data_IF_361968248871
#
_entry.id   IF_361968248871
#
_cell.length_a   1.000
_cell.length_b   1.000
_cell.length_c   1.000
_cell.angle_alpha   90.00
_cell.angle_beta   90.00
_cell.angle_gamma   90.00
#
_symmetry.space_group_name_H-M   'P 1'
#
loop_
_entity.id
_entity.type
_entity.pdbx_description
1 polymer ?
#
# COMPACT_ATOMS: atom_id res chain seq x y z
N UNK A 1 5.23 5.61 24.12
CA UNK A 1 5.91 4.89 23.14
C UNK A 1 5.97 4.98 21.71
N UNK A 2 6.43 5.64 20.71
CA UNK A 2 6.39 5.69 19.54
C UNK A 2 5.51 4.90 18.63
N UNK A 3 4.30 5.38 18.12
CA UNK A 3 3.41 4.12 17.51
C UNK A 3 4.17 3.64 16.41
N UNK A 4 4.15 2.30 16.31
CA UNK A 4 4.41 1.28 14.94
C UNK A 4 3.82 1.17 14.08
N UNK A 5 4.05 1.52 13.23
CA UNK A 5 3.50 1.70 11.59
C UNK A 5 4.21 0.59 10.95
N UNK A 6 3.02 0.08 10.29
CA UNK A 6 3.63 -1.24 9.05
C UNK A 6 3.31 -0.71 7.82
N UNK A 7 4.45 -0.24 6.88
CA UNK A 7 4.45 0.26 5.57
C UNK A 7 4.22 -1.33 4.53
N UNK A 8 3.10 -1.12 3.40
CA UNK A 8 2.97 -2.01 2.59
C UNK A 8 4.16 -1.54 1.20
N UNK A 9 5.37 -2.50 1.36
CA UNK A 9 6.68 -2.03 0.12
C UNK A 9 5.96 -2.73 -0.83
N UNK A 10 6.22 -1.86 -2.23
CA UNK A 10 5.70 -2.73 -3.62
C UNK A 10 7.04 -2.53 -4.40
N UNK A 11 8.17 -2.73 -4.45
CA UNK A 11 9.30 -1.73 -5.14
C UNK A 11 9.40 -0.55 -5.59
N UNK A 12 7.67 0.43 -5.50
CA UNK A 12 7.56 1.23 -6.00
C UNK A 12 8.23 2.71 -5.22
N UNK A 13 8.62 3.67 -6.33
CA UNK A 13 8.96 4.64 -5.71
C UNK A 13 8.25 5.45 -4.45
N UNK A 14 6.64 5.35 -5.27
CA UNK A 14 5.69 5.87 -4.40
C UNK A 14 5.46 5.08 -2.26
N UNK A 15 6.29 3.83 -2.41
CA UNK A 15 6.39 3.38 -1.28
C UNK A 15 7.36 4.18 -0.53
N UNK A 16 8.32 3.63 -1.41
CA UNK A 16 9.60 4.27 -0.82
C UNK A 16 9.28 5.97 -0.10
N UNK A 17 8.81 6.61 -0.88
CA UNK A 17 8.86 8.04 -0.24
C UNK A 17 7.99 8.14 0.88
N UNK A 18 6.95 7.45 0.66
CA UNK A 18 6.30 7.38 1.62
C UNK A 18 6.49 6.15 3.44
N UNK A 19 7.58 5.36 3.00
CA UNK A 19 8.45 5.12 4.11
C UNK A 19 9.53 5.64 4.64
N UNK A 20 9.79 6.41 3.56
CA UNK A 20 11.09 7.83 4.09
C UNK A 20 10.17 8.66 4.88
N UNK A 21 9.43 9.41 4.52
CA UNK A 21 8.78 9.95 4.83
C UNK A 21 8.33 9.92 6.89
N UNK A 22 7.88 8.62 7.00
CA UNK A 22 7.39 8.03 8.02
C UNK A 22 8.48 7.84 9.00
N UNK A 23 9.40 7.33 8.36
CA UNK A 23 11.08 7.64 9.08
C UNK A 23 11.53 9.06 9.84
N UNK A 24 10.95 10.48 8.99
CA UNK A 24 11.63 11.30 9.10
C UNK A 24 10.84 12.04 10.54
N UNK A 25 9.04 11.84 10.27
CA UNK A 25 8.32 11.80 11.43
C UNK A 25 8.41 11.62 12.40
N UNK A 26 9.54 10.54 12.83
CA UNK A 26 9.53 9.69 14.07
C UNK A 26 8.78 8.58 14.49
N UNK A 27 7.92 8.25 13.87
CA UNK A 27 7.44 6.59 13.65
C UNK A 27 8.69 5.66 13.66
N UNK A 28 7.95 4.37 14.46
CA UNK A 28 8.57 3.29 14.45
C UNK A 28 8.32 2.30 13.41
N UNK A 29 8.36 2.05 12.12
CA UNK A 29 8.53 2.03 10.76
C UNK A 29 9.08 0.37 10.53
N UNK A 30 8.04 -0.60 10.57
CA UNK A 30 8.24 -1.81 9.55
C UNK A 30 7.77 -2.30 8.18
N UNK A 31 8.39 -2.50 7.33
CA UNK A 31 7.91 -2.85 5.84
C UNK A 31 7.10 -4.08 5.90
N UNK A 32 6.08 -4.49 5.11
CA UNK A 32 5.64 -6.07 4.18
C UNK A 32 5.76 -5.97 2.79
N UNK A 33 6.38 -6.85 2.34
CA UNK A 33 6.09 -6.78 1.00
C UNK A 33 5.42 -7.77 -0.03
N UNK A 34 4.01 -7.80 0.05
CA UNK A 34 2.96 -8.38 -0.39
C UNK A 34 3.07 -9.45 -1.97
N UNK A 35 3.50 -10.35 -1.84
CA UNK A 35 2.99 -11.62 -2.74
C UNK A 35 1.66 -11.79 -2.99
N UNK A 36 1.33 -11.28 -3.42
CA UNK A 36 -0.24 -11.24 -4.11
C UNK A 36 -0.49 -12.24 -5.35
N UNK A 37 0.34 -12.83 -6.13
CA UNK A 37 0.54 -13.51 -7.45
C UNK A 37 1.44 -14.52 -7.50
N UNK A 38 1.10 -15.53 -7.80
CA UNK A 38 2.25 -16.95 -8.14
C UNK A 38 2.59 -16.25 -9.61
N UNK A 39 3.75 -15.95 -10.14
CA UNK A 39 4.37 -16.04 -11.51
C UNK A 39 4.73 -17.20 -11.58
N UNK A 40 4.98 -18.53 -11.72
CA UNK A 40 4.91 -20.02 -11.97
C UNK A 40 5.68 -20.03 -13.52
N UNK A 41 5.34 -19.43 -14.30
CA UNK A 41 5.81 -19.83 -16.17
C UNK A 41 6.43 -18.72 -16.46
N UNK A 42 7.07 -17.82 -16.04
CA UNK A 42 8.06 -16.72 -17.05
C UNK A 42 9.32 -16.49 -16.60
N UNK A 43 10.20 -16.77 -17.75
CA UNK A 43 11.70 -16.79 -17.54
C UNK A 43 12.49 -15.12 -16.83
N UNK A 44 11.12 -14.31 -16.35
CA UNK A 44 11.21 -13.15 -15.72
C UNK A 44 10.33 -13.28 -15.02
N UNK A 45 10.81 -13.04 -13.36
CA UNK A 45 9.77 -12.62 -12.45
C UNK A 45 9.98 -12.01 -11.59
N UNK A 46 9.22 -10.73 -12.16
CA UNK A 46 9.26 -9.56 -11.33
C UNK A 46 8.59 -8.83 -10.39
N UNK A 47 8.27 -9.93 -9.39
CA UNK A 47 8.16 -10.04 -7.97
C UNK A 47 9.49 -10.25 -7.13
N UNK A 48 10.30 -10.59 -7.70
CA UNK A 48 11.59 -11.10 -7.66
C UNK A 48 12.67 -9.68 -7.63
N UNK A 49 12.28 -8.99 -8.58
CA UNK A 49 12.97 -7.86 -8.86
C UNK A 49 12.12 -6.64 -8.08
N UNK A 50 10.75 -6.67 -8.24
CA UNK A 50 10.02 -5.66 -6.74
C UNK A 50 10.61 -5.83 -5.41
N UNK A 51 11.18 -7.21 -4.96
CA UNK A 51 11.08 -7.26 -3.70
C UNK A 51 12.36 -7.22 -3.41
N UNK A 52 13.73 -6.89 -4.36
CA UNK A 52 14.86 -6.45 -4.16
C UNK A 52 15.11 -5.09 -4.16
N UNK A 53 14.33 -4.58 -5.07
CA UNK A 53 14.15 -2.88 -5.40
C UNK A 53 13.18 -2.35 -3.25
N UNK A 54 12.10 -2.99 -3.07
CA UNK A 54 11.98 -2.99 -1.96
C UNK A 54 12.83 -2.69 -0.72
N UNK A 55 13.78 -4.18 -1.03
CA UNK A 55 15.07 -4.47 0.12
C UNK A 55 15.95 -3.61 0.40
N UNK A 56 16.36 -3.07 -1.05
CA UNK A 56 17.15 -1.87 -0.98
C UNK A 56 16.58 -0.97 -0.50
N UNK A 57 15.67 -0.31 -0.44
CA UNK A 57 14.99 0.90 -0.21
C UNK A 57 14.93 1.11 2.09
N UNK A 58 14.54 -0.43 2.04
CA UNK A 58 14.54 -0.56 3.58
C UNK A 58 15.80 -0.90 4.08
N UNK A 59 16.57 -1.35 3.59
CA UNK A 59 18.23 -0.93 3.99
C UNK A 59 18.71 0.26 3.99
N UNK A 60 18.63 1.08 3.24
CA UNK A 60 18.67 2.81 3.11
C UNK A 60 18.26 3.75 4.10
N UNK A 61 16.77 3.08 4.69
CA UNK A 61 15.99 3.50 5.69
C UNK A 61 16.05 3.19 6.82
N UNK A 62 16.75 2.01 7.08
CA UNK A 62 17.13 1.06 8.18
C UNK A 62 16.32 0.47 8.90
N UNK A 63 15.41 0.10 8.43
CA UNK A 63 13.69 -0.67 8.67
C UNK A 63 13.61 -1.83 8.01
N UNK A 64 13.12 -2.67 9.22
CA UNK A 64 13.33 -4.32 8.86
C UNK A 64 11.71 -4.70 7.62
N UNK A 65 12.08 -5.16 6.87
CA UNK A 65 11.28 -5.76 5.78
C UNK A 65 10.82 -7.10 5.50
N UNK A 66 9.82 -7.53 5.83
CA UNK A 66 9.27 -8.51 5.63
C UNK A 66 8.54 -8.81 4.44
N UNK A 67 8.33 -10.01 4.28
CA UNK A 67 7.59 -11.02 2.78
C UNK A 67 6.55 -12.01 3.28
N UNK A 68 5.30 -11.82 2.94
CA UNK A 68 3.62 -12.25 3.27
C UNK A 68 3.30 -12.96 2.03
N UNK A 69 2.99 -14.21 1.35
CA UNK A 69 2.27 -14.76 0.52
C UNK A 69 0.70 -14.43 0.76
N UNK A 70 0.35 -13.50 0.08
CA UNK A 70 -1.35 -13.40 0.39
C UNK A 70 -2.43 -13.78 -1.02
N UNK A 71 -1.31 -14.75 -2.23
CA UNK A 71 -2.05 -15.34 -3.28
C UNK A 71 -3.08 -15.98 -3.41
N UNK A 72 -3.42 -16.79 -2.40
CA UNK A 72 -4.68 -17.36 -1.88
C UNK A 72 -5.62 -16.60 -1.48
N UNK A 73 -5.57 -15.68 -1.05
CA UNK A 73 -6.37 -14.63 -0.57
C UNK A 73 -6.86 -13.77 -1.67
N UNK A 74 -6.17 -13.42 -2.35
CA UNK A 74 -5.87 -12.44 -4.01
C UNK A 74 -7.11 -13.09 -4.53
N UNK A 75 -6.37 -14.61 -5.30
CA UNK A 75 -7.45 -15.55 -6.10
C UNK A 75 -8.33 -15.71 -5.68
N UNK A 76 -9.03 -16.36 -4.29
CA UNK A 76 -10.67 -16.27 -3.73
C UNK A 76 -11.56 -15.23 -3.74
N UNK A 77 -10.98 -14.01 -3.04
CA UNK A 77 -11.12 -12.68 -2.81
C UNK A 77 -11.64 -11.55 -4.33
N UNK A 78 -10.71 -11.66 -5.20
CA UNK A 78 -10.60 -10.91 -6.21
C UNK A 78 -10.49 -11.41 -7.27
N UNK A 79 -9.87 -12.74 -7.19
CA UNK A 79 -9.53 -12.77 -9.22
C UNK A 79 -10.58 -13.72 -9.89
N UNK A 80 -10.93 -14.46 -8.54
CA UNK A 80 -12.82 -15.10 -8.79
C UNK A 80 -13.55 -14.53 -9.57
N UNK A 81 -14.08 -13.16 -8.42
CA UNK A 81 -14.90 -12.13 -8.72
C UNK A 81 -14.41 -12.00 -10.36
N UNK A 82 -13.32 -11.73 -10.49
CA UNK A 82 -12.78 -10.42 -11.54
C UNK A 82 -13.55 -11.52 -13.07
N UNK A 83 -13.18 -13.14 -12.74
CA UNK A 83 -13.59 -13.96 -13.44
C UNK A 83 -14.65 -14.03 -13.73
N UNK A 84 -16.21 -14.01 -12.95
CA UNK A 84 -17.29 -14.76 -12.96
C UNK A 84 -17.96 -13.09 -13.59
N UNK A 85 -17.41 -11.92 -13.31
CA UNK A 85 -18.13 -10.85 -14.00
C UNK A 85 -17.65 -10.50 -15.35
N UNK A 86 -16.42 -11.05 -16.02
CA UNK A 86 -16.16 -10.99 -17.39
C UNK A 86 -16.70 -11.95 -18.27
N UNK A 87 -16.69 -13.67 -17.38
CA UNK A 87 -18.04 -14.06 -17.54
C UNK A 87 -19.41 -13.94 -18.41
N UNK A 88 -19.85 -13.16 -17.78
CA UNK A 88 -21.59 -12.26 -18.06
C UNK A 88 -21.23 -11.37 -18.57
N UNK A 89 -20.05 -11.06 -19.31
CA UNK A 89 -19.69 -9.24 -20.03
C UNK A 89 -19.71 -8.11 -19.47
N UNK A 90 -19.46 -8.10 -18.41
CA UNK A 90 -19.16 -6.88 -17.36
C UNK A 90 -17.69 -6.71 -17.90
N UNK A 91 -17.49 -5.52 -17.31
CA UNK A 91 -15.68 -4.99 -17.06
C UNK A 91 -16.01 -4.60 -15.76
N UNK A 92 -14.90 -5.50 -14.74
CA UNK A 92 -14.98 -5.58 -13.64
C UNK A 92 -13.33 -4.80 -13.16
N UNK A 93 -13.13 -3.94 -12.22
CA UNK A 93 -12.03 -3.42 -11.76
C UNK A 93 -11.31 -4.21 -10.89
N UNK A 94 -10.54 -5.11 -11.00
CA UNK A 94 -10.34 -5.61 -9.87
C UNK A 94 -9.12 -4.78 -8.92
N UNK A 95 -8.68 -3.70 -9.01
CA UNK A 95 -7.76 -3.24 -8.18
C UNK A 95 -8.77 -2.36 -6.93
N UNK A 96 -9.79 -2.05 -7.32
CA UNK A 96 -10.54 -1.77 -5.77
C UNK A 96 -11.26 -3.08 -5.15
N UNK A 97 -10.98 -3.94 -5.84
CA UNK A 97 -11.45 -5.22 -4.51
C UNK A 97 -10.00 -5.36 -4.02
N UNK A 98 -8.85 -5.44 -4.77
CA UNK A 98 -7.82 -5.51 -4.13
C UNK A 98 -7.49 -4.77 -3.06
N UNK A 99 -7.75 -3.24 -3.14
CA UNK A 99 -7.73 -2.40 -2.08
C UNK A 99 -8.36 -2.61 -1.02
N UNK A 100 -9.85 -2.93 -1.58
CA UNK A 100 -10.86 -3.31 -0.21
C UNK A 100 -10.60 -4.58 0.57
N UNK A 101 -10.03 -5.80 0.10
CA UNK A 101 -10.30 -7.16 -0.09
C UNK A 101 -8.34 -7.65 0.80
N UNK A 102 -7.70 -6.71 -0.02
CA UNK A 102 -6.41 -7.12 0.61
C UNK A 102 -5.57 -5.61 0.95
N UNK A 103 -5.14 -5.13 0.56
CA UNK A 103 -4.38 -4.16 1.62
C UNK A 103 -5.00 -3.43 2.51
N UNK A 104 -6.40 -3.25 2.59
CA UNK A 104 -7.36 -3.14 3.43
C UNK A 104 -7.05 -3.59 4.69
N UNK A 105 -7.57 -4.93 4.04
CA UNK A 105 -7.90 -5.89 4.89
C UNK A 105 -7.28 -7.10 5.26
N UNK A 106 -6.61 -7.87 4.66
CA UNK A 106 -5.57 -8.93 4.94
C UNK A 106 -4.54 -8.41 5.37
N UNK A 107 -3.83 -7.29 4.34
CA UNK A 107 -2.49 -6.90 5.26
C UNK A 107 -3.25 -5.80 6.35
N UNK A 108 -4.11 -5.20 6.95
CA UNK A 108 -4.51 -4.86 7.35
C UNK A 108 -4.54 -5.41 8.95
N UNK A 109 -5.04 -6.50 9.09
CA UNK A 109 -5.43 -7.56 9.68
C UNK A 109 -3.95 -8.33 10.09
N UNK A 110 -3.21 -8.29 9.18
CA UNK A 110 -2.13 -8.74 9.55
C UNK A 110 -0.84 -8.08 10.38
N UNK A 111 -0.74 -6.39 9.58
CA UNK A 111 -0.30 -5.55 10.43
C UNK A 111 -0.92 -5.63 11.46
N UNK A 112 -1.79 -5.62 12.13
CA UNK A 112 -2.47 -5.59 13.31
C UNK A 112 -1.58 -6.82 14.21
N UNK A 113 -2.22 -8.24 13.93
CA UNK A 113 -1.47 -9.14 14.51
C UNK A 113 0.35 -9.15 14.76
N UNK A 114 1.14 -8.17 13.81
CA UNK A 114 2.36 -8.14 14.18
C UNK A 114 2.85 -6.58 15.15
N UNK A 115 1.55 -6.48 16.04
CA UNK A 115 1.64 -5.12 17.03
C UNK A 115 1.27 -3.69 16.28
N UNK A 116 1.62 -3.56 15.13
CA UNK A 116 1.37 -1.85 14.09
C UNK A 116 0.16 -1.74 14.63
N UNK A 117 -0.19 -0.46 15.39
CA UNK A 117 -1.29 0.06 15.58
C UNK A 117 -1.90 0.71 14.08
N UNK A 118 -1.32 1.00 13.05
CA UNK A 118 -1.51 1.47 11.62
C UNK A 118 -1.10 1.12 10.58
N UNK A 119 -1.04 0.85 9.40
CA UNK A 119 -0.69 0.68 8.39
C UNK A 119 -0.52 1.87 7.14
N UNK A 120 0.49 2.10 7.02
CA UNK A 120 0.82 3.40 5.70
C UNK A 120 0.81 2.50 4.11
N UNK A 121 0.49 3.32 3.68
CA UNK A 121 0.49 2.62 1.83
C UNK A 121 1.04 3.95 0.76
N UNK A 122 1.56 4.04 -0.31
CA UNK A 122 2.08 4.89 -1.01
C UNK A 122 1.11 5.29 -1.92
N UNK A 123 -0.42 5.14 -0.96
CA UNK A 123 -1.48 6.04 -2.29
C UNK A 123 -1.68 7.34 -1.96
N UNK A 124 -2.23 7.88 -3.47
CA UNK A 124 -2.15 9.26 -3.35
C UNK A 124 -3.88 9.68 -3.20
N UNK A 125 -4.34 9.71 -1.52
CA UNK A 125 -5.48 10.33 -1.26
C UNK A 125 -4.67 10.99 0.09
N UNK A 126 -5.63 11.60 0.88
CA UNK A 126 -5.64 11.90 2.62
C UNK A 126 -6.72 11.10 3.06
N UNK A 127 -6.86 10.92 4.48
CA UNK A 127 -7.61 10.92 5.53
C UNK A 127 -7.61 12.14 6.40
N UNK A 128 -9.01 12.86 6.34
CA UNK A 128 -9.16 13.62 7.30
C UNK A 128 -10.04 13.47 8.05
N UNK A 129 -9.84 13.93 9.78
CA UNK A 129 -10.61 13.55 10.78
C UNK A 129 -11.78 14.44 11.09
N UNK A 130 -12.58 14.61 11.34
CA UNK A 130 -13.93 15.61 11.62
C UNK A 130 -14.86 14.75 12.82
N UNK A 131 -15.06 15.59 13.46
CA UNK A 131 -16.04 15.15 14.43
C UNK A 131 -15.96 13.32 15.04
N UNK A 132 -15.12 13.04 14.98
CA UNK A 132 -14.51 11.66 15.25
C UNK A 132 -15.01 10.69 14.25
N UNK A 133 -15.26 10.70 12.99
CA UNK A 133 -14.97 10.23 11.65
C UNK A 133 -14.15 10.63 10.93
N UNK A 134 -13.78 9.69 10.17
CA UNK A 134 -12.32 9.47 8.96
C UNK A 134 -13.09 9.42 8.01
N UNK A 135 -12.62 10.72 7.08
CA UNK A 135 -12.61 11.02 5.54
C UNK A 135 -11.93 10.53 4.35
N UNK A 136 -11.82 9.90 3.61
CA UNK A 136 -11.59 9.78 2.07
C UNK A 136 -11.50 11.11 1.72
N UNK A 137 -10.36 12.03 1.55
CA UNK A 137 -10.19 13.04 0.76
C UNK A 137 -9.10 12.56 -0.56
N UNK A 138 -9.75 13.65 -2.03
CA UNK A 138 -9.25 13.18 -2.63
C UNK A 138 -7.29 13.96 -2.63
N UNK A 139 -6.57 13.51 -3.13
CA UNK A 139 -5.32 13.78 -3.54
C UNK A 139 -5.01 15.24 -3.45
N UNK A 140 -4.27 16.42 -3.08
CA UNK A 140 -3.56 17.64 -3.30
C UNK A 140 -3.18 17.24 -5.34
N UNK A 141 -2.82 16.57 -5.33
CA UNK A 141 -2.20 15.79 -6.66
C UNK A 141 -3.45 15.50 -7.44
N UNK A 142 -4.38 16.43 -7.96
CA UNK A 142 -5.84 15.77 -8.48
C UNK A 142 -5.28 14.63 -10.01
N UNK A 143 -4.08 15.00 -10.83
CA UNK A 143 -3.75 14.30 -12.06
C UNK A 143 -3.05 12.65 -11.49
N UNK A 144 -2.54 12.89 -9.99
CA UNK A 144 -2.60 11.14 -9.47
C UNK A 144 -3.60 10.72 -8.46
N UNK A 145 -4.57 11.51 -8.18
CA UNK A 145 -5.43 11.09 -7.32
C UNK A 145 -5.74 9.56 -7.16
N UNK A 146 -6.07 9.17 -6.34
CA UNK A 146 -6.22 7.33 -6.14
C UNK A 146 -7.36 7.40 -5.21
N UNK A 147 -8.21 8.06 -4.61
CA UNK A 147 -9.33 8.06 -3.87
C UNK A 147 -10.15 7.25 -4.50
N UNK A 148 -10.59 7.38 -5.89
CA UNK A 148 -11.28 6.63 -7.11
C UNK A 148 -11.62 5.16 -6.15
N UNK A 149 -9.71 4.27 -6.27
CA UNK A 149 -9.85 3.01 -5.58
C UNK A 149 -9.93 2.39 -4.51
N UNK A 150 -10.02 3.52 -3.74
CA UNK A 150 -10.32 3.55 -1.96
C UNK A 150 -12.08 3.72 -1.82
N UNK A 151 -12.34 3.46 -2.67
CA UNK A 151 -13.86 4.33 -2.07
C UNK A 151 -14.77 3.22 -1.15
N UNK A 152 -14.38 1.95 -0.88
CA UNK A 152 -14.59 1.31 -0.53
C UNK A 152 -14.02 0.69 0.88
N UNK A 153 -13.46 1.83 1.24
CA UNK A 153 -12.79 1.37 2.76
C UNK A 153 -13.73 2.15 3.29
N UNK A 154 -13.74 1.71 4.67
CA UNK A 154 -15.19 1.72 5.97
C UNK A 154 -14.01 2.38 6.84
N UNK A 155 -14.81 2.85 7.95
CA UNK A 155 -14.27 3.60 8.83
C UNK A 155 -13.24 3.51 9.60
N UNK A 156 -13.40 2.17 10.02
CA UNK A 156 -12.21 1.19 10.78
C UNK A 156 -11.18 1.00 9.95
N UNK A 157 -11.35 0.88 8.50
CA UNK A 157 -9.96 0.88 8.05
C UNK A 157 -8.98 1.76 8.02
N UNK A 158 -10.11 2.78 7.59
CA UNK A 158 -9.70 4.13 7.43
C UNK A 158 -9.03 4.57 8.78
N UNK A 159 -9.46 4.56 10.14
CA UNK A 159 -9.11 5.15 11.37
C UNK A 159 -7.71 4.28 11.66
N UNK A 160 -7.47 3.16 10.53
CA UNK A 160 -6.12 2.34 10.75
C UNK A 160 -5.12 2.78 9.93
N UNK A 161 -5.56 3.86 8.68
CA UNK A 161 -4.47 4.02 7.60
C UNK A 161 -3.58 5.21 7.75
N UNK A 162 -2.86 5.07 6.76
CA UNK A 162 -2.24 6.35 6.77
C UNK A 162 -1.37 6.59 5.30
N UNK A 163 -1.62 7.71 4.90
CA UNK A 163 -1.23 7.98 3.03
C UNK A 163 0.09 9.03 2.98
N UNK A 164 1.20 9.10 3.92
CA UNK A 164 2.09 10.13 3.65
C UNK A 164 2.15 11.15 2.28
N UNK A 165 2.15 10.62 1.18
CA UNK A 165 2.92 10.87 0.40
C UNK A 165 1.13 11.75 -0.38
N UNK A 166 0.01 11.48 0.42
CA UNK A 166 -1.44 11.91 -0.37
C UNK A 166 -1.52 13.20 -0.58
N UNK A 167 -0.93 14.68 -0.05
CA UNK A 167 -0.49 15.73 -0.11
C UNK A 167 0.97 16.44 -1.10
N UNK A 168 1.44 15.37 -1.47
CA UNK A 168 2.43 15.46 -2.36
C UNK A 168 2.33 15.63 -3.73
N UNK A 169 3.10 16.49 -3.98
CA UNK A 169 3.25 16.29 -6.05
C UNK A 169 3.78 14.99 -6.63
N UNK A 170 3.45 14.49 -7.09
CA UNK A 170 4.48 13.32 -7.95
C UNK A 170 5.86 14.01 -8.24
N UNK A 171 6.14 14.76 -8.82
CA UNK A 171 7.31 15.69 -9.04
C UNK A 171 8.07 15.78 -7.80
N UNK A 172 7.71 16.21 -6.50
CA UNK A 172 7.99 15.97 -4.85
C UNK A 172 8.88 14.70 -4.83
N UNK A 173 7.44 14.06 -4.92
CA UNK A 173 7.75 12.33 -4.47
C UNK A 173 8.96 11.58 -5.72
N UNK A 174 9.33 11.98 -6.60
CA UNK A 174 10.58 11.54 -7.51
C UNK A 174 11.28 12.12 -7.40
N UNK A 175 11.50 13.69 -7.04
CA UNK A 175 12.79 14.32 -6.48
C UNK A 175 13.04 13.54 -5.13
N UNK A 176 12.48 13.49 -4.16
CA UNK A 176 12.62 13.09 -2.92
C UNK A 176 13.61 11.60 -2.88
N UNK A 177 13.29 10.86 -3.75
CA UNK A 177 13.57 9.28 -4.16
C UNK A 177 14.96 9.59 -4.70
N UNK A 178 14.92 10.36 -5.63
CA UNK A 178 16.73 10.50 -6.15
C UNK A 178 17.73 11.11 -5.44
N UNK A 179 16.73 12.15 -4.39
CA UNK A 179 17.65 12.56 -3.10
C UNK A 179 18.26 11.29 -2.05
N UNK A 180 17.21 10.59 -1.91
CA UNK A 180 17.60 9.53 -1.08
C UNK A 180 18.65 8.43 -1.65
N UNK A 181 18.29 8.35 -2.84
CA UNK A 181 19.33 7.00 -3.59
C UNK A 181 18.31 6.11 -4.01
N UNK A 182 16.53 6.00 -4.20
CA UNK A 182 16.33 5.17 -4.54
C UNK A 182 15.94 4.99 -6.03
#
# INVERSE_FOLDING_TARGET
MAETIIIGMSGGVDSAVAAAMMVEEGYTVEAVFMKNWNESDTEFCTATEDYHDALQVCEILGIPLRSVDFSDEYWNKVFQLFLKECQIGRTPNPDILCNKEIKFRVFLDHALDLGALRIATGHYAYINQTNGLYQLCRSANTEKDQSYFLYALNQDQLSKSIFPIGNCKKSKVRQKARELGF
#
